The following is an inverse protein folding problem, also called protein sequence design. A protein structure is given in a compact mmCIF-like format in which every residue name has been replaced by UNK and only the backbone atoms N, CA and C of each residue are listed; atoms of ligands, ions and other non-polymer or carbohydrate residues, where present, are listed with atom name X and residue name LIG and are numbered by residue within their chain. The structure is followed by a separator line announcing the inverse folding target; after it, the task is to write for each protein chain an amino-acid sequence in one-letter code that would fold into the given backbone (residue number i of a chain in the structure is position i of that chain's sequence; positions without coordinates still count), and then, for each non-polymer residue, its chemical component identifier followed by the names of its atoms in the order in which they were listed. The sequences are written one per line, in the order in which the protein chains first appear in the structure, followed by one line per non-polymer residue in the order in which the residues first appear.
data_IF_333240810662
#
_entry.id   IF_333240810662
#
_cell.length_a   1.000
_cell.length_b   1.000
_cell.length_c   1.000
_cell.angle_alpha   90.00
_cell.angle_beta   90.00
_cell.angle_gamma   90.00
#
_symmetry.space_group_name_H-M   'P 1'
#
loop_
_entity.id
_entity.type
_entity.pdbx_description
1 polymer ?
#
# COMPACT_ATOMS: atom_id res chain seq x y z
N UNK A 1 15.16 8.73 5.41
CA UNK A 1 15.50 8.66 6.81
C UNK A 1 14.66 7.87 7.56
N UNK A 2 14.96 7.60 8.59
CA UNK A 2 14.40 6.94 9.73
C UNK A 2 13.29 8.16 10.64
N UNK A 3 13.76 8.96 10.41
CA UNK A 3 13.53 10.10 11.48
C UNK A 3 12.48 11.09 10.65
N UNK A 4 12.25 10.75 9.10
CA UNK A 4 11.04 11.52 8.19
C UNK A 4 10.57 10.52 7.41
N UNK A 5 8.90 9.97 8.19
CA UNK A 5 8.19 8.74 7.11
C UNK A 5 7.63 9.77 6.05
N UNK A 6 8.44 9.31 4.83
CA UNK A 6 7.65 9.94 3.30
C UNK A 6 6.67 9.13 2.73
N UNK A 7 5.18 9.07 4.07
CA UNK A 7 4.38 8.32 3.19
C UNK A 7 2.98 9.48 3.03
N UNK A 8 2.11 9.09 2.51
CA UNK A 8 0.63 10.02 1.98
C UNK A 8 -0.43 9.14 2.89
N UNK A 9 -1.13 9.74 3.90
CA UNK A 9 -2.36 8.86 3.60
C UNK A 9 -3.72 10.02 3.57
N UNK A 10 -4.53 8.83 3.53
CA UNK A 10 -6.23 9.83 3.13
C UNK A 10 -6.70 9.11 4.25
N UNK A 11 -8.23 9.65 4.41
CA UNK A 11 -9.00 8.92 4.93
C UNK A 11 -10.31 9.73 4.47
N UNK A 12 -11.20 8.48 4.31
CA UNK A 12 -12.58 8.41 3.74
C UNK A 12 -13.67 7.75 4.60
N UNK A 13 -14.78 8.53 4.48
CA UNK A 13 -15.89 8.05 5.10
C UNK A 13 -16.94 8.05 4.45
N UNK A 14 -17.44 6.70 4.86
CA UNK A 14 -18.56 6.47 4.26
C UNK A 14 -20.16 5.82 5.08
N UNK A 15 -21.09 6.04 4.54
CA UNK A 15 -22.11 5.85 5.36
C UNK A 15 -22.15 3.81 5.07
N UNK A 16 -22.86 3.15 6.08
CA UNK A 16 -23.03 2.07 5.86
C UNK A 16 -24.26 1.69 5.15
N UNK A 17 -23.45 0.65 3.48
CA UNK A 17 -24.91 0.52 2.48
C UNK A 17 -25.72 -0.64 3.11
N UNK A 18 -26.71 -0.88 2.20
CA UNK A 18 -27.87 -1.32 3.16
C UNK A 18 -27.93 -2.96 2.75
N UNK A 19 -26.81 -3.22 2.56
CA UNK A 19 -26.15 -4.94 2.45
C UNK A 19 -25.08 -4.67 2.44
N UNK A 20 -24.66 -4.02 3.99
CA UNK A 20 -23.44 -3.88 4.81
C UNK A 20 -22.25 -3.74 3.87
N UNK A 21 -21.00 -3.36 4.80
CA UNK A 21 -19.58 -3.40 3.92
C UNK A 21 -19.00 -4.14 5.08
N UNK A 22 -17.91 -4.93 5.11
CA UNK A 22 -17.23 -5.68 6.49
C UNK A 22 -16.01 -5.87 6.02
N UNK A 23 -14.84 -6.29 6.71
CA UNK A 23 -13.41 -6.54 6.16
C UNK A 23 -13.48 -7.51 5.18
N UNK A 24 -13.89 -8.76 4.75
CA UNK A 24 -13.70 -9.70 3.88
C UNK A 24 -14.08 -8.68 2.39
N UNK A 25 -15.23 -8.40 2.22
CA UNK A 25 -15.85 -7.43 0.98
C UNK A 25 -14.55 -6.26 0.93
N UNK A 26 -13.91 -5.69 1.88
CA UNK A 26 -12.57 -4.39 1.66
C UNK A 26 -11.25 -5.47 0.76
N UNK A 27 -10.83 -6.50 1.44
CA UNK A 27 -9.67 -6.96 1.52
C UNK A 27 -9.95 -8.11 -0.29
N UNK A 28 -11.06 -8.46 -0.43
CA UNK A 28 -11.84 -8.56 -1.76
C UNK A 28 -11.62 -7.41 -2.97
N UNK A 29 -12.13 -6.07 -2.83
CA UNK A 29 -11.70 -5.40 -2.98
C UNK A 29 -10.60 -4.67 -3.68
N UNK A 30 -9.85 -4.86 -2.67
CA UNK A 30 -8.24 -4.59 -2.50
C UNK A 30 -7.72 -5.35 -3.50
N UNK A 31 -7.58 -6.68 -2.95
CA UNK A 31 -7.29 -7.63 -4.04
C UNK A 31 -7.13 -7.78 -5.44
N UNK A 32 -8.83 -7.18 -5.94
CA UNK A 32 -9.22 -7.38 -7.20
C UNK A 32 -8.50 -6.40 -7.66
N UNK A 33 -8.25 -4.98 -7.21
CA UNK A 33 -7.67 -3.86 -7.47
C UNK A 33 -6.22 -3.55 -7.59
N UNK A 34 -5.60 -4.10 -7.43
CA UNK A 34 -3.98 -4.27 -7.00
C UNK A 34 -3.39 -5.81 -8.16
N UNK A 35 -4.40 -6.78 -8.16
CA UNK A 35 -4.29 -7.15 -9.64
C UNK A 35 -3.57 -6.28 -10.83
N UNK A 36 -4.24 -5.28 -11.00
CA UNK A 36 -3.34 -4.45 -12.14
C UNK A 36 -2.29 -3.75 -12.11
N UNK A 37 -1.83 -3.30 -10.55
CA UNK A 37 -1.06 -2.83 -10.43
C UNK A 37 -0.03 -3.02 -9.64
N UNK A 38 0.97 -4.23 -10.50
CA UNK A 38 2.53 -4.76 -9.68
C UNK A 38 2.89 -4.47 -8.75
N UNK A 39 2.84 -2.74 -8.37
CA UNK A 39 3.79 -2.33 -7.82
C UNK A 39 3.55 -2.46 -6.13
N UNK A 40 2.14 -2.81 -6.25
CA UNK A 40 1.15 -2.89 -4.76
C UNK A 40 2.05 -4.90 -4.09
N UNK A 41 2.24 -5.24 -4.70
CA UNK A 41 2.55 -6.27 -4.48
C UNK A 41 4.49 -6.84 -4.65
N UNK A 42 5.18 -5.48 -4.49
CA UNK A 42 6.33 -5.09 -4.57
C UNK A 42 6.88 -4.91 -3.85
N UNK A 43 8.33 -5.09 -3.01
CA UNK A 43 9.15 -4.33 -2.11
C UNK A 43 10.34 -4.00 -2.44
N UNK A 44 11.09 -2.95 -1.63
CA UNK A 44 12.55 -2.27 -2.00
C UNK A 44 13.64 -3.50 -1.74
N UNK A 45 14.45 -3.55 -2.48
CA UNK A 45 15.58 -4.12 -1.83
C UNK A 45 16.93 -3.55 -1.95
N UNK A 46 17.80 -3.20 -1.24
CA UNK A 46 18.92 -2.27 -1.43
C UNK A 46 20.00 -3.14 -1.95
N UNK A 47 20.50 -2.98 -3.06
CA UNK A 47 21.60 -3.66 -3.22
C UNK A 47 22.78 -3.65 -3.10
N UNK A 48 23.58 -4.68 -1.93
CA UNK A 48 24.62 -5.00 -1.34
C UNK A 48 26.00 -3.83 -1.19
N UNK A 49 26.50 -3.31 -0.27
CA UNK A 49 27.27 -2.68 -0.03
C UNK A 49 26.72 -0.75 -0.56
N UNK A 50 25.45 -0.47 -1.22
CA UNK A 50 24.95 0.60 -1.78
C UNK A 50 26.05 0.85 -3.21
N UNK A 51 26.20 -0.45 -3.47
CA UNK A 51 26.52 0.45 -4.97
C UNK A 51 25.43 0.43 -6.48
N UNK A 52 24.92 0.70 -5.36
CA UNK A 52 23.81 1.09 -6.60
C UNK A 52 22.22 1.90 -5.89
N UNK A 53 21.62 2.34 -6.96
CA UNK A 53 19.67 2.41 -6.08
C UNK A 53 18.95 1.04 -5.99
N UNK A 54 18.33 1.45 -4.74
CA UNK A 54 17.42 0.21 -4.13
C UNK A 54 16.46 0.10 -5.48
N UNK A 55 15.93 -1.75 -5.53
CA UNK A 55 15.61 -2.24 -6.88
C UNK A 55 13.49 -2.60 -6.10
N UNK A 56 12.78 -2.76 -7.15
CA UNK A 56 12.35 -2.83 -6.88
C UNK A 56 11.71 -4.36 -6.98
N UNK A 57 11.43 -5.85 -5.58
CA UNK A 57 11.30 -6.81 -6.27
C UNK A 57 10.45 -7.45 -5.53
N UNK A 58 9.61 -8.43 -6.57
CA UNK A 58 7.97 -8.82 -6.27
C UNK A 58 8.23 -9.38 -4.43
N UNK A 59 7.27 -9.25 -3.44
CA UNK A 59 7.50 -10.35 -2.43
C UNK A 59 6.84 -11.56 -2.51
N UNK A 60 7.86 -12.29 -2.10
CA UNK A 60 7.23 -13.43 -2.03
C UNK A 60 6.95 -14.19 -1.31
N UNK A 61 6.80 -13.28 -0.11
CA UNK A 61 5.84 -13.26 1.03
C UNK A 61 4.90 -12.57 1.56
N UNK A 62 3.77 -12.07 0.38
CA UNK A 62 3.07 -10.97 0.30
C UNK A 62 1.98 -11.66 0.80
N UNK A 63 1.36 -11.13 1.86
CA UNK A 63 0.25 -11.06 2.94
C UNK A 63 -1.05 -10.10 2.61
N UNK A 64 -1.86 -10.37 2.12
CA UNK A 64 -2.74 -9.21 2.03
C UNK A 64 -3.70 -8.98 3.73
N UNK A 65 -3.71 -9.85 4.20
CA UNK A 65 -4.08 -9.24 5.48
C UNK A 65 -3.10 -8.73 6.80
N UNK A 66 -1.68 -8.39 6.44
CA UNK A 66 -0.82 -7.92 7.05
C UNK A 66 -1.01 -6.19 6.50
N UNK A 67 -1.26 -6.03 5.06
CA UNK A 67 -1.99 -4.64 4.56
C UNK A 67 -2.90 -4.06 4.63
N UNK A 68 -3.84 -4.87 4.67
CA UNK A 68 -5.19 -4.73 5.03
C UNK A 68 -5.95 -4.99 7.06
N UNK A 69 -5.90 -4.14 7.29
CA UNK A 69 -6.16 -3.99 8.96
C UNK A 69 -7.19 -3.59 9.27
N UNK A 70 -7.98 -4.32 10.07
CA UNK A 70 -9.50 -4.15 11.15
C UNK A 70 -9.11 -3.33 12.19
N UNK A 71 -9.80 -1.97 12.46
CA UNK A 71 -9.69 -1.01 13.83
C UNK A 71 -11.40 -1.16 13.44
N UNK A 72 -11.97 -0.48 15.18
CA UNK A 72 -13.07 -0.21 15.76
C UNK A 72 -13.43 0.96 17.05
N UNK A 73 -13.82 1.60 16.73
CA UNK A 73 -14.26 2.91 17.38
C UNK A 73 -14.75 2.59 18.62
N UNK A 74 -14.36 2.91 19.85
CA UNK A 74 -15.21 2.72 21.32
C UNK A 74 -16.77 3.89 20.68
N UNK A 75 -17.62 3.25 21.48
CA UNK A 75 -19.21 4.47 21.56
C UNK A 75 -18.30 5.16 22.35
N UNK A 76 -19.29 6.65 21.38
CA UNK A 76 -20.15 6.48 20.74
C UNK A 76 -19.67 6.65 19.24
N UNK A 77 -18.36 6.38 19.22
CA UNK A 77 -17.82 6.37 17.05
C UNK A 77 -17.72 7.86 16.59
N UNK A 78 -17.26 9.06 17.83
CA UNK A 78 -16.96 10.17 17.36
C UNK A 78 -16.17 10.61 16.40
N UNK A 79 -16.40 11.92 15.37
CA UNK A 79 -15.06 12.25 14.63
C UNK A 79 -13.77 12.59 15.84
N UNK A 80 -13.60 13.09 16.97
CA UNK A 80 -12.91 13.01 17.42
C UNK A 80 -11.62 11.51 17.71
N UNK A 81 -12.81 10.50 17.84
CA UNK A 81 -12.14 9.25 18.08
C UNK A 81 -11.56 8.89 17.24
N UNK A 82 -11.80 8.98 16.18
CA UNK A 82 -11.84 8.71 14.62
C UNK A 82 -10.28 9.16 14.11
N UNK A 83 -10.15 11.29 14.82
CA UNK A 83 -8.92 11.69 14.22
C UNK A 83 -8.05 11.26 15.37
N UNK A 84 -7.86 10.75 16.91
CA UNK A 84 -7.43 10.10 17.99
C UNK A 84 -6.94 9.19 16.95
N UNK A 85 -7.84 7.87 16.15
CA UNK A 85 -6.84 6.80 16.13
C UNK A 85 -6.16 7.39 14.52
N UNK A 86 -6.14 7.97 14.15
CA UNK A 86 -5.52 8.91 12.71
C UNK A 86 -4.28 9.27 13.10
N UNK A 87 -3.80 10.12 14.56
CA UNK A 87 -3.25 10.34 14.69
C UNK A 87 -1.58 9.57 15.53
N UNK A 88 -2.82 8.12 15.69
CA UNK A 88 -1.54 7.16 16.32
C UNK A 88 -1.39 6.18 15.15
N UNK A 89 -1.85 6.52 14.10
CA UNK A 89 -1.88 5.37 12.63
C UNK A 89 -0.54 5.85 11.83
N UNK A 90 -0.97 7.46 11.55
CA UNK A 90 0.09 7.90 10.66
C UNK A 90 1.59 7.92 10.96
N UNK A 91 1.94 8.24 11.81
CA UNK A 91 2.77 8.53 12.32
C UNK A 91 3.95 7.22 12.18
N UNK A 92 3.49 6.34 12.26
CA UNK A 92 3.90 5.18 12.12
C UNK A 92 4.59 4.44 11.10
N UNK A 93 6.28 4.46 11.02
CA UNK A 93 6.72 3.86 9.57
C UNK A 93 5.83 2.59 9.00
N UNK A 94 6.43 2.54 8.08
CA UNK A 94 5.82 1.67 6.93
C UNK A 94 6.75 0.51 7.21
N UNK A 95 6.77 -0.57 7.46
CA UNK A 95 7.48 -1.91 7.12
C UNK A 95 8.59 -2.10 5.89
N UNK A 96 9.68 -1.54 6.10
CA UNK A 96 10.49 -1.58 4.24
C UNK A 96 10.29 -3.22 3.45
N UNK A 97 10.38 -3.79 4.41
CA UNK A 97 10.83 -5.43 3.89
C UNK A 97 9.22 -6.02 3.85
N UNK A 98 8.50 -5.15 3.07
CA UNK A 98 7.41 -5.34 2.79
C UNK A 98 6.93 -4.28 1.69
N UNK A 99 5.68 -4.77 0.91
CA UNK A 99 5.00 -3.64 0.56
C UNK A 99 4.81 -2.08 0.53
N UNK A 100 5.18 -0.87 0.37
CA UNK A 100 4.47 0.31 1.34
C UNK A 100 4.06 0.60 1.57
N UNK A 101 2.36 0.25 2.23
CA UNK A 101 0.94 0.77 1.71
C UNK A 101 0.19 -0.12 3.28
N UNK A 102 -0.18 0.45 3.68
CA UNK A 102 -1.38 -0.10 5.03
C UNK A 102 -2.78 0.25 4.34
N UNK A 103 -4.24 -0.50 4.33
CA UNK A 103 -5.22 0.15 4.63
C UNK A 103 -6.01 -0.28 5.76
N UNK A 104 -6.63 0.54 6.51
CA UNK A 104 -7.66 0.58 7.73
C UNK A 104 -8.72 0.44 7.49
N UNK A 105 -9.57 -0.41 7.68
CA UNK A 105 -11.04 -0.23 8.22
C UNK A 105 -10.93 0.09 9.58
N UNK A 106 -11.97 1.29 9.80
CA UNK A 106 -12.19 1.38 10.92
C UNK A 106 -14.08 1.59 11.07
N UNK A 107 -14.50 0.36 12.10
CA UNK A 107 -15.56 0.27 12.28
C UNK A 107 -16.69 0.98 13.40
N UNK A 108 -17.47 1.30 13.67
CA UNK A 108 -18.04 2.03 14.99
C UNK A 108 -18.10 3.23 14.49
N UNK A 109 -17.48 3.96 13.49
CA UNK A 109 -18.17 5.60 13.34
C UNK A 109 -19.53 5.46 13.65
N UNK A 110 -19.67 6.96 14.55
CA UNK A 110 -21.10 7.35 14.72
C UNK A 110 -22.11 7.12 13.44
N UNK A 111 -23.54 7.91 13.41
CA UNK A 111 -24.21 7.96 12.52
C UNK A 111 -24.25 6.27 11.70
N UNK A 112 -23.86 5.17 12.52
CA UNK A 112 -23.80 4.40 11.28
C UNK A 112 -22.73 4.43 9.92
N UNK A 113 -21.65 4.93 10.05
CA UNK A 113 -20.56 4.95 9.23
C UNK A 113 -19.48 4.19 9.48
N UNK A 114 -18.86 4.14 8.53
CA UNK A 114 -17.18 3.63 8.75
C UNK A 114 -16.38 4.21 8.07
N UNK A 115 -15.14 4.28 8.38
CA UNK A 115 -13.78 4.83 7.57
C UNK A 115 -12.76 3.85 6.87
N UNK A 116 -12.33 4.50 5.83
CA UNK A 116 -11.16 3.70 5.39
C UNK A 116 -9.92 4.65 5.48
N UNK A 117 -8.69 4.25 6.30
CA UNK A 117 -7.60 5.39 6.11
C UNK A 117 -6.56 4.44 5.49
N UNK A 118 -6.29 5.32 4.68
CA UNK A 118 -4.98 4.45 3.74
C UNK A 118 -3.69 4.84 4.20
N UNK A 119 -2.29 4.45 3.57
CA UNK A 119 -1.16 4.94 3.88
C UNK A 119 -0.23 4.18 2.90
N UNK A 120 0.21 5.54 2.43
CA UNK A 120 1.48 4.57 0.94
C UNK A 120 2.52 5.45 1.04
N UNK A 121 3.83 4.75 0.59
CA UNK A 121 4.87 5.76 0.71
C UNK A 121 5.00 6.59 -0.71
N UNK A 122 5.57 7.88 -0.37
CA UNK A 122 6.02 8.27 -1.24
C UNK A 122 6.24 7.72 -2.67
N UNK A 123 7.50 6.98 -2.51
CA UNK A 123 8.06 5.96 -3.91
C UNK A 123 6.65 5.46 -4.54
N UNK A 124 5.69 5.08 -4.05
CA UNK A 124 4.61 4.31 -4.90
C UNK A 124 3.62 5.19 -5.89
N UNK A 125 3.80 6.15 -5.37
CA UNK A 125 3.05 7.45 -5.89
C UNK A 125 3.73 8.36 -6.65
N UNK A 126 4.80 8.55 -6.70
CA UNK A 126 5.78 9.25 -7.75
C UNK A 126 6.03 8.67 -8.93
N UNK A 127 5.84 8.89 -10.12
CA UNK A 127 5.90 8.36 -11.50
C UNK A 127 5.12 8.71 -12.20
N UNK A 128 5.18 8.49 -13.56
CA UNK A 128 4.13 8.33 -14.67
C UNK A 128 2.62 7.58 -14.86
N UNK A 129 2.84 6.47 -13.86
CA UNK A 129 2.02 5.40 -13.26
C UNK A 129 1.93 4.81 -11.75
N UNK A 130 2.32 6.35 -11.42
CA UNK A 130 1.91 6.10 -10.01
C UNK A 130 0.20 6.27 -9.85
N UNK A 131 -0.72 5.44 -8.84
CA UNK A 131 -1.49 5.11 -8.69
C UNK A 131 -1.63 5.13 -6.98
N UNK A 132 -2.24 6.29 -6.25
CA UNK A 132 -2.46 6.28 -4.80
C UNK A 132 -3.57 5.06 -4.83
N UNK A 133 -3.42 4.51 -3.50
CA UNK A 133 -4.52 3.28 -3.16
C UNK A 133 -5.61 3.64 -3.02
N UNK A 134 -5.99 5.07 -2.46
CA UNK A 134 -7.27 5.84 -1.87
C UNK A 134 -7.91 5.84 -3.47
N UNK A 135 -7.20 6.29 -4.53
CA UNK A 135 -7.97 5.98 -5.76
C UNK A 135 -8.24 4.71 -6.62
N UNK A 136 -7.77 3.75 -5.87
CA UNK A 136 -7.79 2.49 -6.76
C UNK A 136 -9.20 2.05 -5.74
N UNK A 137 -9.01 2.66 -4.62
CA UNK A 137 -10.24 1.61 -4.30
C UNK A 137 -11.59 2.61 -4.43
N UNK A 138 -11.77 3.82 -5.04
CA UNK A 138 -12.51 4.80 -4.97
C UNK A 138 -12.82 4.43 -6.60
N UNK A 139 -14.21 4.02 -6.79
CA UNK A 139 -14.51 4.21 -8.05
C UNK A 139 -15.75 5.32 -8.15
N UNK A 140 -15.43 6.04 -9.45
CA UNK A 140 -16.41 6.95 -10.19
C UNK A 140 -17.81 6.60 -10.24
N UNK A 141 -18.09 5.35 -10.63
CA UNK A 141 -18.90 4.78 -10.63
C UNK A 141 -19.29 3.52 -10.20
N UNK A 142 -20.55 3.16 -9.61
CA UNK A 142 -21.27 2.43 -8.98
C UNK A 142 -21.52 0.86 -9.50
N UNK A 143 -21.27 0.85 -10.60
CA UNK A 143 -20.69 -0.28 -11.11
C UNK A 143 -19.47 -1.04 -11.25
N UNK A 144 -19.45 -2.07 -10.48
CA UNK A 144 -18.52 -3.50 -10.40
C UNK A 144 -17.90 -3.62 -11.47
N UNK A 145 -16.41 -3.23 -11.92
CA UNK A 145 -15.70 -3.94 -13.03
C UNK A 145 -15.35 -5.50 -12.43
N UNK A 146 -16.46 -6.75 -13.09
CA UNK A 146 -16.37 -7.87 -13.00
C UNK A 146 -14.54 -8.09 -12.49
N UNK A 147 -14.44 -9.09 -11.94
CA UNK A 147 -13.40 -9.42 -10.74
C UNK A 147 -12.26 -10.17 -11.81
N UNK A 148 -11.51 -9.97 -12.17
CA UNK A 148 -10.50 -10.86 -12.85
C UNK A 148 -9.50 -11.70 -11.62
N UNK A 149 -9.77 -12.98 -11.26
CA UNK A 149 -8.89 -13.76 -10.33
C UNK A 149 -7.43 -13.89 -11.07
N UNK A 150 -6.68 -12.74 -10.19
CA UNK A 150 -5.17 -13.03 -10.52
C UNK A 150 -4.58 -13.77 -10.33
N UNK A 151 -4.56 -14.57 -11.14
CA UNK A 151 -3.23 -15.49 -11.65
C UNK A 151 -1.71 -14.82 -11.26
N UNK A 152 -1.48 -13.73 -10.16
CA UNK A 152 -0.66 -13.58 -10.26
C UNK A 152 0.82 -14.35 -9.17
N UNK A 153 1.54 -14.80 -9.98
CA UNK A 153 3.01 -15.34 -9.08
C UNK A 153 4.20 -14.63 -9.10
N UNK A 154 4.91 -14.42 -7.94
CA UNK A 154 6.00 -13.70 -7.63
C UNK A 154 6.78 -14.22 -8.47
N UNK A 155 7.68 -13.19 -8.68
CA UNK A 155 8.93 -14.09 -9.36
C UNK A 155 10.45 -14.23 -8.59
N UNK A 156 11.02 -15.01 -8.54
CA UNK A 156 12.05 -15.50 -7.46
C UNK A 156 12.82 -14.12 -7.56
N UNK A 157 13.02 -14.21 -5.93
CA UNK A 157 13.76 -13.00 -5.72
C UNK A 157 15.28 -13.07 -6.41
N UNK A 158 16.21 -12.21 -7.18
CA UNK A 158 17.41 -12.14 -7.50
C UNK A 158 18.23 -12.26 -6.15
N UNK A 159 19.26 -13.13 -6.31
CA UNK A 159 20.79 -13.05 -5.95
C UNK A 159 21.22 -11.87 -5.21
N UNK A 160 21.60 -11.46 -4.24
CA UNK A 160 22.92 -10.65 -3.98
C UNK A 160 23.49 -10.17 -5.09
N UNK A 161 24.34 -11.49 -5.84
CA UNK A 161 25.44 -11.36 -7.21
C UNK A 161 24.58 -10.71 -8.36
N UNK A 162 23.15 -11.05 -8.20
CA UNK A 162 22.39 -10.57 -9.32
C UNK A 162 22.33 -9.39 -9.28
N UNK A 163 22.22 -9.16 -8.10
CA UNK A 163 21.67 -7.29 -7.85
C UNK A 163 22.89 -6.84 -7.97
N UNK A 164 24.35 -6.68 -7.33
CA UNK A 164 25.28 -5.85 -7.76
C UNK A 164 25.90 -6.06 -9.22
N UNK A 165 25.67 -7.67 -9.76
CA UNK A 165 26.09 -7.64 -11.81
C UNK A 165 25.05 -6.57 -12.44
N UNK A 166 23.60 -6.20 -12.15
CA UNK A 166 22.67 -5.13 -12.15
C UNK A 166 23.31 -3.97 -12.39
N UNK A 167 23.63 -3.53 -11.18
CA UNK A 167 23.97 -2.49 -10.80
C UNK A 167 25.20 -1.72 -11.50
N UNK A 168 26.21 -1.99 -11.36
CA UNK A 168 27.41 -2.39 -12.27
C UNK A 168 27.12 -2.11 -13.79
N UNK A 169 26.08 -2.78 -13.92
CA UNK A 169 25.83 -2.89 -15.47
C UNK A 169 24.81 -1.67 -16.05
N UNK A 170 24.25 -0.96 -15.09
CA UNK A 170 23.24 -0.03 -14.87
C UNK A 170 24.51 1.56 -14.96
N UNK A 171 25.26 1.51 -13.96
CA UNK A 171 26.49 2.05 -13.93
C UNK A 171 27.35 2.66 -15.33
N UNK A 172 27.73 1.77 -16.04
CA UNK A 172 28.00 1.76 -17.60
C UNK A 172 27.57 2.62 -18.34
N UNK A 173 26.04 2.14 -17.99
CA UNK A 173 25.09 2.59 -19.00
C UNK A 173 24.66 3.93 -19.23
N UNK A 174 24.87 4.38 -17.71
CA UNK A 174 24.33 5.80 -17.24
C UNK A 174 25.31 6.43 -16.77
N UNK A 175 26.24 6.41 -16.92
CA UNK A 175 27.91 7.20 -16.07
C UNK A 175 26.70 8.39 -15.45
N UNK A 176 26.28 9.41 -15.99
CA UNK A 176 26.06 10.79 -15.65
C UNK A 176 24.98 10.79 -14.06
N UNK A 177 24.61 9.61 -13.61
CA UNK A 177 23.85 9.68 -12.26
C UNK A 177 24.57 9.39 -10.90
N UNK A 178 26.19 9.20 -11.28
CA UNK A 178 27.28 9.07 -9.99
C UNK A 178 27.79 10.47 -9.54
N UNK A 179 27.19 11.39 -8.87
CA UNK A 179 27.02 12.51 -8.18
C UNK A 179 25.94 12.64 -6.78
#
# INVERSE_FOLDING_TARGET
DATTPMHVGSVMVFDVPKGGFDYDRLVALIAERIAHVPRYRQRIREVPAGLGNPVWVDDVKFDMTYHVRRSALPRPGSDQQLEELIARIQPRPLDRNRPLWEVYLVEGVAENRFAIITKTHHSLVDGINAVDIGNVLVDGNPTSRGGVMSTWRPRAEPSDAELVVGALADAVRTPSQII
#
